data_IF_996605675965
#
_entry.id   IF_996605675965
#
_cell.length_a   1.000
_cell.length_b   1.000
_cell.length_c   1.000
_cell.angle_alpha   90.00
_cell.angle_beta   90.00
_cell.angle_gamma   90.00
#
_symmetry.space_group_name_H-M   'P 1'
#
loop_
_entity.id
_entity.type
_entity.pdbx_description
1 polymer ?
#
# COMPACT_ATOMS: atom_id res chain seq x y z
N UNK A 1 -6.45 20.69 -11.82
CA UNK A 1 -5.67 20.02 -11.31
C UNK A 1 -4.54 19.96 -11.90
N UNK A 2 -3.19 20.40 -11.64
CA UNK A 2 -2.07 21.20 -12.00
C UNK A 2 -1.66 19.56 -12.52
N UNK A 3 -0.78 19.59 -13.98
CA UNK A 3 -0.13 18.32 -14.05
C UNK A 3 1.17 17.64 -13.53
N UNK A 4 1.99 19.18 -13.44
CA UNK A 4 2.99 18.64 -11.97
C UNK A 4 2.53 17.95 -10.76
N UNK A 5 1.54 17.83 -10.00
CA UNK A 5 1.18 17.26 -8.99
C UNK A 5 1.10 15.77 -9.37
N UNK A 6 0.15 15.60 -9.96
CA UNK A 6 0.04 14.42 -10.88
C UNK A 6 1.80 13.39 -11.19
N UNK A 7 2.31 14.06 -12.23
CA UNK A 7 3.51 13.89 -12.00
C UNK A 7 4.12 13.73 -11.07
N UNK A 8 4.13 14.38 -9.84
CA UNK A 8 5.12 14.11 -8.47
C UNK A 8 4.08 13.17 -7.66
N UNK A 9 2.93 12.77 -7.70
CA UNK A 9 2.63 11.68 -7.01
C UNK A 9 2.49 10.20 -7.92
N UNK A 10 2.72 10.25 -9.21
CA UNK A 10 3.53 9.13 -9.58
C UNK A 10 5.11 8.97 -9.41
N UNK A 11 5.70 9.72 -9.98
CA UNK A 11 7.14 9.81 -9.28
C UNK A 11 7.46 9.39 -7.67
N UNK A 12 6.38 9.98 -7.03
CA UNK A 12 6.65 9.23 -5.48
C UNK A 12 6.31 7.51 -5.20
N UNK A 13 5.49 7.28 -6.54
CA UNK A 13 4.83 5.79 -6.09
C UNK A 13 5.74 4.92 -6.99
N UNK A 14 6.65 5.38 -7.87
CA UNK A 14 7.57 4.48 -8.57
C UNK A 14 8.58 4.01 -8.21
N UNK A 15 8.78 2.85 -7.47
CA UNK A 15 10.04 2.16 -6.61
C UNK A 15 11.11 2.00 -7.77
N UNK A 16 10.39 2.29 -9.23
CA UNK A 16 11.62 2.08 -10.08
C UNK A 16 12.47 3.50 -10.18
N UNK A 17 11.87 4.33 -9.48
CA UNK A 17 12.51 5.84 -9.64
C UNK A 17 13.27 6.46 -8.75
N UNK A 18 14.53 6.40 -9.02
CA UNK A 18 15.59 6.95 -7.91
C UNK A 18 14.90 7.71 -6.56
N UNK A 19 14.16 8.92 -7.24
CA UNK A 19 13.61 9.86 -6.49
C UNK A 19 12.58 9.22 -5.29
N UNK A 20 11.99 7.97 -5.55
CA UNK A 20 11.17 7.21 -4.74
C UNK A 20 12.10 6.94 -3.05
N UNK A 21 13.16 6.54 -3.87
CA UNK A 21 13.87 5.60 -2.12
C UNK A 21 14.63 6.97 -1.98
N UNK A 22 14.69 8.33 -2.25
CA UNK A 22 15.83 9.64 -1.56
C UNK A 22 14.47 10.14 -0.92
N UNK A 23 13.81 10.29 -0.80
CA UNK A 23 12.34 10.67 -0.16
C UNK A 23 11.97 9.91 1.25
N UNK A 24 12.60 8.80 0.94
CA UNK A 24 12.37 7.60 2.22
C UNK A 24 13.25 7.16 2.98
N UNK A 25 14.99 8.31 2.61
CA UNK A 25 16.07 8.52 3.32
C UNK A 25 16.91 7.11 2.75
N UNK A 26 16.93 6.75 1.99
CA UNK A 26 17.57 5.50 1.25
C UNK A 26 18.70 6.57 0.12
N UNK A 27 19.92 5.98 0.31
CA UNK A 27 21.15 7.05 -0.41
C UNK A 27 20.74 6.58 -2.06
N UNK A 28 20.21 4.78 -2.64
CA UNK A 28 20.19 4.65 -3.34
C UNK A 28 19.01 3.31 -3.28
N UNK A 29 18.10 3.30 -4.51
CA UNK A 29 17.44 1.48 -4.45
C UNK A 29 18.44 0.72 -4.17
N UNK A 30 17.63 0.19 -3.11
CA UNK A 30 18.19 -1.00 -2.79
C UNK A 30 18.19 -2.42 -3.16
N UNK A 31 19.06 -3.62 -3.60
CA UNK A 31 19.50 -4.18 -4.52
C UNK A 31 18.21 -5.48 -4.60
N UNK A 32 17.44 -5.33 -3.32
CA UNK A 32 16.66 -6.28 -3.18
C UNK A 32 14.99 -5.75 -3.01
N UNK A 33 14.89 -4.70 -3.26
CA UNK A 33 13.54 -3.91 -3.50
C UNK A 33 12.44 -4.48 -4.15
N UNK A 34 12.41 -5.29 -4.83
CA UNK A 34 11.33 -5.93 -5.71
C UNK A 34 10.88 -6.98 -4.65
N UNK A 35 11.77 -7.67 -3.62
CA UNK A 35 11.36 -8.80 -2.70
C UNK A 35 11.07 -8.83 -1.40
N UNK A 36 11.32 -6.53 -1.14
CA UNK A 36 10.40 -6.35 0.10
C UNK A 36 8.68 -5.96 -0.34
N UNK A 37 9.26 -5.58 -1.49
CA UNK A 37 7.12 -5.63 -2.39
C UNK A 37 6.10 -6.49 -2.14
N UNK A 38 6.68 -8.12 -2.22
CA UNK A 38 6.06 -9.08 -2.32
C UNK A 38 6.18 -9.73 -0.33
N UNK A 39 6.70 -8.72 0.40
CA UNK A 39 7.02 -8.93 1.79
C UNK A 39 5.19 -8.05 2.76
N UNK A 40 4.97 -7.37 1.20
CA UNK A 40 3.35 -7.21 2.71
C UNK A 40 2.72 -7.95 2.79
N UNK A 41 2.67 -9.19 3.73
CA UNK A 41 2.34 -9.73 4.12
C UNK A 41 1.40 -8.71 5.19
N UNK A 42 -0.02 -8.87 4.53
CA UNK A 42 -1.00 -8.31 5.78
C UNK A 42 -1.06 -9.19 7.20
N UNK A 43 -0.30 -8.35 8.45
CA UNK A 43 -0.04 -8.35 9.44
C UNK A 43 -1.48 -9.91 10.19
N UNK A 44 -2.41 -9.78 9.37
CA UNK A 44 -3.53 -10.37 9.35
C UNK A 44 -3.83 -11.69 8.90
N UNK A 45 -3.97 -12.61 9.81
CA UNK A 45 -4.44 -13.78 9.13
C UNK A 45 -5.40 -13.50 8.12
N UNK A 46 -5.64 -14.88 6.89
CA UNK A 46 -6.58 -14.55 6.45
C UNK A 46 -8.21 -14.68 6.78
N UNK A 47 -8.19 -15.04 7.87
CA UNK A 47 -9.41 -14.95 8.53
C UNK A 47 -9.83 -13.96 9.38
N UNK A 48 -8.78 -13.28 9.83
CA UNK A 48 -8.64 -11.74 10.52
C UNK A 48 -9.18 -10.50 9.40
N UNK A 49 -8.59 -11.41 7.68
CA UNK A 49 -9.13 -10.30 6.72
C UNK A 49 -10.39 -10.54 6.26
N UNK A 50 -10.94 -11.51 6.61
CA UNK A 50 -12.67 -12.22 5.76
C UNK A 50 -13.51 -11.22 7.06
N UNK A 51 -12.67 -11.82 8.18
CA UNK A 51 -13.80 -11.05 9.12
C UNK A 51 -14.18 -9.35 9.25
N UNK A 52 -13.11 -8.43 9.61
CA UNK A 52 -12.44 -7.48 9.16
C UNK A 52 -13.32 -6.98 7.78
N UNK A 53 -13.29 -7.89 6.83
CA UNK A 53 -14.31 -7.37 5.74
C UNK A 53 -15.22 -7.59 5.58
N UNK A 54 -16.23 -8.50 5.93
CA UNK A 54 -17.67 -8.86 6.76
C UNK A 54 -18.27 -7.52 7.53
N UNK A 55 -17.26 -7.08 8.74
CA UNK A 55 -17.78 -6.08 9.45
C UNK A 55 -17.68 -4.45 8.63
N UNK A 56 -16.94 -4.73 7.53
CA UNK A 56 -16.73 -3.43 6.95
C UNK A 56 -17.63 -2.96 5.72
N UNK A 57 -18.54 -4.25 5.16
CA UNK A 57 -19.52 -4.58 4.12
C UNK A 57 -20.75 -4.33 4.44
N UNK A 58 -21.51 -2.97 4.07
CA UNK A 58 -22.37 -2.40 4.71
C UNK A 58 -24.13 -3.25 3.86
N UNK A 59 -23.64 -4.23 3.00
CA UNK A 59 -24.33 -5.05 2.27
C UNK A 59 -24.14 -6.55 3.20
N UNK A 60 -23.44 -6.24 4.36
CA UNK A 60 -23.63 -7.94 4.74
C UNK A 60 -24.58 -7.57 6.25
N UNK A 61 -25.11 -8.96 6.56
CA UNK A 61 -25.77 -8.71 7.71
C UNK A 61 -24.91 -8.21 9.05
N UNK A 62 -23.71 -8.97 9.28
CA UNK A 62 -22.77 -8.68 10.25
C UNK A 62 -22.94 -6.99 10.48
N UNK A 63 -22.30 -5.98 9.70
CA UNK A 63 -22.32 -4.85 9.48
C UNK A 63 -23.45 -4.05 10.62
N UNK A 64 -24.55 -4.62 10.53
CA UNK A 64 -25.61 -3.92 11.42
C UNK A 64 -25.66 -4.44 13.12
N UNK A 65 -24.96 -5.30 12.94
CA UNK A 65 -25.13 -6.23 14.31
C UNK A 65 -23.96 -5.50 15.36
N UNK A 66 -24.33 -4.38 16.52
CA UNK A 66 -23.29 -4.06 17.51
C UNK A 66 -23.82 -4.58 18.87
#
# INVERSE_FOLDING_TARGET
MDKKCQDNRASQKNSNNPEYWKVRGYQDRPKDWKDQSSKSFSSMSKDAQDYRSRQMNPNNQAYYKK
#
